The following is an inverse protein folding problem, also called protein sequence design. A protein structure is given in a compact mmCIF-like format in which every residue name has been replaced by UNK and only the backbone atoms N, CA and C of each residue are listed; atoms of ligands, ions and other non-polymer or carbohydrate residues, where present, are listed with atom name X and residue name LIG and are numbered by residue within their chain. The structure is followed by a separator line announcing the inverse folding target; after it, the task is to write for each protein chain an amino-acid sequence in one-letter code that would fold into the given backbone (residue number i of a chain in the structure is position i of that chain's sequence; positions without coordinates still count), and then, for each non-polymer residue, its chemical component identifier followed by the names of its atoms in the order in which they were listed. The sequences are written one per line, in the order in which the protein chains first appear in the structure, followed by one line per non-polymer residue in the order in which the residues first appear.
data_IF_315865016081
#
_entry.id   IF_315865016081
#
_cell.length_a   1.000
_cell.length_b   1.000
_cell.length_c   1.000
_cell.angle_alpha   90.00
_cell.angle_beta   90.00
_cell.angle_gamma   90.00
#
_symmetry.space_group_name_H-M   'P 1'
#
loop_
_entity.id
_entity.type
_entity.pdbx_description
1 polymer ?
#
# COMPACT_ATOMS: atom_id res chain seq x y z
N UNK A 1 23.28 -3.43 2.05
CA UNK A 1 24.28 -2.60 1.98
C UNK A 1 25.70 -3.28 1.74
N UNK A 2 25.95 -4.52 2.69
CA UNK A 2 27.21 -5.16 2.56
C UNK A 2 27.40 -5.87 1.42
N UNK A 3 26.18 -6.99 0.41
CA UNK A 3 26.52 -7.12 -0.39
C UNK A 3 26.48 -6.21 -1.48
N UNK A 4 25.80 -5.12 -1.86
CA UNK A 4 26.09 -4.13 -2.72
C UNK A 4 27.77 -3.34 -2.68
N UNK A 5 28.22 -3.17 -1.65
CA UNK A 5 29.43 -2.67 -1.05
C UNK A 5 30.43 -3.72 -1.95
N UNK A 6 30.46 -5.04 -2.18
CA UNK A 6 31.32 -6.06 -2.30
C UNK A 6 31.19 -6.38 -4.18
N UNK A 7 29.96 -5.61 -4.26
CA UNK A 7 29.32 -5.76 -6.07
C UNK A 7 30.32 -4.16 -6.38
N UNK A 8 30.04 -3.03 -5.83
CA UNK A 8 30.89 -2.27 -6.15
C UNK A 8 32.10 -1.97 -6.69
N UNK A 9 32.56 -3.31 -5.21
CA UNK A 9 34.17 -3.16 -5.16
C UNK A 9 34.62 -4.22 -6.34
N UNK A 10 33.84 -4.92 -6.63
CA UNK A 10 34.29 -6.20 -7.08
C UNK A 10 34.21 -5.61 -8.81
N UNK A 11 33.34 -4.80 -9.14
CA UNK A 11 33.49 -4.20 -10.28
C UNK A 11 34.45 -2.90 -10.99
N UNK A 12 34.83 -2.44 -9.80
CA UNK A 12 36.12 -1.27 -9.52
C UNK A 12 37.36 -2.08 -9.55
N UNK A 13 37.37 -3.21 -9.48
CA UNK A 13 38.43 -4.13 -9.55
C UNK A 13 38.47 -5.08 -10.88
N UNK A 14 37.77 -4.38 -11.92
CA UNK A 14 37.10 -5.32 -13.09
C UNK A 14 36.66 -6.74 -13.11
N UNK A 15 36.36 -7.24 -11.78
CA UNK A 15 36.12 -8.56 -11.85
C UNK A 15 34.69 -8.76 -12.31
N UNK A 16 35.02 -10.29 -13.18
CA UNK A 16 33.73 -10.36 -13.58
C UNK A 16 32.37 -10.76 -12.88
N UNK A 17 30.97 -10.55 -13.41
CA UNK A 17 29.74 -11.04 -12.54
C UNK A 17 29.63 -12.24 -12.18
N UNK A 18 30.21 -13.73 -12.88
CA UNK A 18 30.19 -14.49 -12.29
C UNK A 18 31.09 -14.78 -10.88
N UNK A 19 32.16 -14.21 -11.01
CA UNK A 19 33.19 -14.08 -9.67
C UNK A 19 32.71 -13.29 -8.63
N UNK A 20 32.19 -11.99 -8.85
CA UNK A 20 31.34 -11.21 -7.60
C UNK A 20 30.30 -12.39 -7.09
N UNK A 21 29.23 -12.92 -8.08
CA UNK A 21 28.33 -13.80 -7.35
C UNK A 21 28.86 -14.79 -6.64
N UNK A 22 30.00 -15.59 -6.88
CA UNK A 22 30.69 -16.66 -6.50
C UNK A 22 30.91 -16.58 -4.60
N UNK A 23 31.69 -14.88 -4.60
CA UNK A 23 31.80 -14.63 -3.35
C UNK A 23 30.55 -14.05 -2.24
N UNK A 24 29.70 -13.88 -3.04
CA UNK A 24 28.55 -13.27 -2.60
C UNK A 24 27.55 -14.62 -2.29
N UNK A 25 27.65 -15.92 -2.53
CA UNK A 25 27.08 -17.04 -2.68
C UNK A 25 25.27 -16.72 -3.51
N UNK A 26 25.52 -15.56 -4.57
CA UNK A 26 24.43 -15.38 -5.39
C UNK A 26 24.80 -16.02 -6.76
N UNK A 27 23.48 -15.99 -7.56
CA UNK A 27 23.58 -16.18 -9.01
C UNK A 27 24.00 -15.37 -9.98
N UNK A 28 24.58 -15.62 -10.86
CA UNK A 28 25.61 -14.60 -11.69
C UNK A 28 23.89 -13.65 -12.42
N UNK A 29 23.02 -13.91 -12.34
CA UNK A 29 21.81 -12.90 -13.19
C UNK A 29 21.31 -12.05 -12.37
N UNK A 30 21.59 -12.59 -10.98
CA UNK A 30 21.28 -11.67 -9.76
C UNK A 30 22.05 -10.28 -9.73
N UNK A 31 23.79 -10.73 -10.06
CA UNK A 31 24.31 -9.35 -9.59
C UNK A 31 24.18 -8.82 -10.85
N UNK A 32 24.10 -9.43 -12.38
CA UNK A 32 24.20 -8.57 -13.59
C UNK A 32 22.95 -7.79 -13.15
N UNK A 33 21.41 -8.07 -13.39
CA UNK A 33 20.11 -7.50 -12.92
C UNK A 33 20.70 -6.80 -12.15
N UNK A 34 20.89 -6.61 -11.17
CA UNK A 34 21.40 -5.55 -10.10
C UNK A 34 21.93 -4.20 -10.68
N UNK A 35 23.02 -4.86 -11.74
CA UNK A 35 24.65 -4.03 -12.05
C UNK A 35 23.42 -3.06 -12.92
N UNK A 36 22.55 -3.88 -13.95
CA UNK A 36 22.01 -3.43 -15.10
C UNK A 36 21.05 -2.43 -14.46
N UNK A 37 19.89 -2.49 -13.48
CA UNK A 37 19.13 -1.95 -13.17
C UNK A 37 19.70 -0.54 -11.90
N UNK A 38 20.98 -0.40 -11.89
CA UNK A 38 21.58 0.95 -11.10
C UNK A 38 22.70 1.23 -11.94
N UNK A 39 22.78 1.76 -13.32
CA UNK A 39 23.67 2.13 -14.00
C UNK A 39 24.72 1.90 -14.75
N UNK A 40 24.27 0.51 -14.64
CA UNK A 40 25.61 -0.75 -15.63
C UNK A 40 26.82 -0.78 -14.70
N UNK A 41 27.66 -1.33 -15.42
CA UNK A 41 29.24 -1.69 -14.80
C UNK A 41 29.95 -0.62 -14.45
N UNK A 42 29.70 0.69 -15.41
CA UNK A 42 30.71 1.89 -15.23
C UNK A 42 29.60 2.73 -14.23
N UNK A 43 28.21 2.62 -14.04
CA UNK A 43 27.99 4.04 -13.58
C UNK A 43 27.14 3.21 -11.64
N UNK A 44 27.98 1.87 -11.63
CA UNK A 44 27.11 1.45 -10.47
C UNK A 44 27.72 1.67 -9.29
N UNK A 45 26.92 2.40 -8.15
CA UNK A 45 27.66 2.85 -6.63
C UNK A 45 26.59 2.00 -5.65
N UNK A 46 27.38 1.29 -4.99
CA UNK A 46 26.53 0.88 -3.53
C UNK A 46 24.99 1.61 -2.96
N UNK A 47 25.74 2.87 -2.57
CA UNK A 47 24.73 3.49 -1.96
C UNK A 47 23.87 4.26 -2.99
N UNK A 48 23.72 4.33 -3.95
CA UNK A 48 22.94 4.48 -5.41
C UNK A 48 22.05 3.37 -5.16
N UNK A 49 22.43 2.57 -5.27
CA UNK A 49 21.69 1.14 -5.38
C UNK A 49 20.65 0.67 -4.62
N UNK A 50 21.38 1.04 -3.00
CA UNK A 50 20.81 1.06 -1.77
C UNK A 50 19.42 2.23 -1.84
N UNK A 51 19.71 3.15 -2.16
CA UNK A 51 18.64 4.10 -2.06
C UNK A 51 17.59 4.02 -2.93
N UNK A 52 18.04 3.93 -4.44
CA UNK A 52 16.90 3.35 -5.08
C UNK A 52 15.91 2.21 -4.75
N UNK A 53 16.84 0.85 -4.06
CA UNK A 53 16.15 0.07 -3.58
C UNK A 53 15.05 0.45 -2.37
N UNK A 54 15.44 1.23 -1.49
CA UNK A 54 14.49 1.78 -0.17
C UNK A 54 13.55 2.32 -1.32
N UNK A 55 13.66 3.01 -2.54
CA UNK A 55 12.41 4.19 -3.05
C UNK A 55 11.53 3.28 -3.46
N UNK A 56 11.95 2.22 -4.22
CA UNK A 56 11.20 1.11 -4.52
C UNK A 56 10.79 0.26 -3.73
N UNK A 57 11.05 -0.04 -2.64
CA UNK A 57 10.37 -0.58 -1.24
C UNK A 57 9.59 0.10 -0.84
N UNK A 58 9.60 1.45 -1.06
CA UNK A 58 8.04 2.34 -0.77
C UNK A 58 6.83 2.00 -1.67
N UNK A 59 7.10 1.49 -2.55
CA UNK A 59 6.24 0.90 -3.47
C UNK A 59 4.44 2.03 -3.69
N UNK A 60 4.89 3.25 -3.80
CA UNK A 60 3.67 4.16 -3.57
C UNK A 60 2.58 4.01 -4.57
N UNK A 61 1.83 3.68 -4.25
CA UNK A 61 0.75 3.79 -5.61
C UNK A 61 -0.27 5.39 -5.12
N UNK A 62 -0.20 5.52 -6.86
CA UNK A 62 -0.95 6.70 -7.08
C UNK A 62 -2.21 6.73 -6.29
N UNK A 63 -2.85 7.68 -5.50
CA UNK A 63 -3.96 7.46 -5.05
C UNK A 63 -5.33 7.74 -5.68
N UNK A 64 -6.07 7.37 -6.06
CA UNK A 64 -7.12 7.51 -7.19
C UNK A 64 -7.58 8.77 -7.15
N UNK A 65 -7.75 9.83 -6.29
CA UNK A 65 -8.09 11.05 -6.39
C UNK A 65 -6.82 11.85 -6.90
N UNK A 66 -5.70 11.60 -7.23
CA UNK A 66 -4.86 12.44 -7.22
C UNK A 66 -4.23 12.34 -8.83
N UNK A 67 -4.00 10.93 -9.41
CA UNK A 67 -4.47 10.21 -10.66
C UNK A 67 -4.79 11.72 -11.72
N UNK A 68 -4.30 11.80 -12.35
CA UNK A 68 -4.33 12.97 -13.76
C UNK A 68 -5.54 12.72 -14.07
N UNK A 69 -5.92 11.63 -15.03
CA UNK A 69 -7.32 10.79 -15.48
C UNK A 69 -8.37 10.70 -14.75
N UNK A 70 -8.23 10.71 -13.40
CA UNK A 70 -9.55 11.00 -12.37
C UNK A 70 -10.08 12.46 -11.98
N UNK A 71 -9.72 13.46 -12.59
CA UNK A 71 -10.19 15.49 -12.66
C UNK A 71 -11.00 15.29 -12.09
N UNK A 72 -12.16 14.94 -12.94
CA UNK A 72 -13.99 15.12 -13.11
C UNK A 72 -14.21 14.41 -11.93
N UNK A 73 -13.79 13.18 -11.26
CA UNK A 73 -14.02 12.99 -10.13
C UNK A 73 -13.80 13.27 -9.19
N UNK A 74 -12.16 14.14 -9.01
CA UNK A 74 -11.98 14.89 -7.70
C UNK A 74 -12.38 16.11 -7.55
N UNK A 75 -12.74 16.81 -8.83
CA UNK A 75 -13.63 18.17 -8.80
C UNK A 75 -14.84 17.64 -8.50
N UNK A 76 -15.61 16.45 -8.52
CA UNK A 76 -17.15 16.20 -8.09
C UNK A 76 -16.84 16.44 -6.26
N UNK A 77 -16.05 15.68 -6.01
CA UNK A 77 -15.80 15.35 -4.45
C UNK A 77 -15.58 16.58 -3.74
N UNK A 78 -14.48 17.49 -4.53
CA UNK A 78 -14.38 18.76 -4.03
C UNK A 78 -15.48 20.13 -3.69
N UNK A 79 -16.25 19.24 -5.13
CA UNK A 79 -18.19 21.02 -4.91
C UNK A 79 -18.66 20.24 -3.96
N UNK A 80 -18.64 18.55 -3.33
CA UNK A 80 -19.90 18.13 -2.74
C UNK A 80 -19.24 18.29 -0.67
N UNK A 81 -17.85 18.20 -1.25
CA UNK A 81 -17.05 18.21 0.34
C UNK A 81 -17.67 20.07 0.18
N UNK A 82 -16.93 20.87 -0.19
CA UNK A 82 -17.68 22.33 -0.06
C UNK A 82 -19.11 22.69 0.24
N UNK A 83 -19.73 21.90 -0.13
CA UNK A 83 -21.22 21.87 0.25
C UNK A 83 -21.30 21.27 1.42
N UNK A 84 -20.77 20.49 2.37
CA UNK A 84 -20.48 19.98 3.71
C UNK A 84 -21.10 18.69 3.64
N UNK A 85 -21.58 17.93 2.72
CA UNK A 85 -21.41 16.73 2.47
C UNK A 85 -20.42 16.12 2.78
N UNK A 86 -20.60 14.85 3.84
CA UNK A 86 -20.11 13.76 4.15
C UNK A 86 -19.20 12.62 3.65
N UNK A 87 -18.28 12.32 3.49
CA UNK A 87 -17.33 11.29 2.73
C UNK A 87 -18.66 9.92 2.26
N UNK A 88 -19.19 9.13 3.25
CA UNK A 88 -20.37 8.73 3.15
C UNK A 88 -21.20 8.53 2.27
N UNK A 89 -21.75 9.63 2.07
CA UNK A 89 -22.65 10.76 1.40
C UNK A 89 -22.14 10.47 0.02
N UNK A 90 -20.99 11.14 -0.38
CA UNK A 90 -20.31 11.38 -1.35
C UNK A 90 -20.24 10.54 -2.41
N UNK A 91 -19.82 9.38 -1.80
CA UNK A 91 -19.47 7.71 -2.17
C UNK A 91 -20.52 7.37 -2.58
N UNK A 92 -21.77 6.88 -1.48
CA UNK A 92 -22.91 6.52 -1.96
C UNK A 92 -23.61 7.00 -3.28
N UNK A 93 -23.72 8.37 -3.25
CA UNK A 93 -24.22 9.38 -4.41
C UNK A 93 -23.95 9.27 -5.80
N UNK A 94 -22.73 9.27 -5.56
CA UNK A 94 -21.85 8.77 -7.33
C UNK A 94 -22.55 7.52 -7.19
N UNK A 95 -22.05 6.39 -6.95
CA UNK A 95 -23.16 5.14 -7.42
C UNK A 95 -24.38 5.78 -7.88
N UNK A 96 -25.34 6.60 -7.65
CA UNK A 96 -26.51 6.69 -8.47
C UNK A 96 -26.62 7.75 -9.33
N UNK A 97 -25.65 8.45 -8.84
CA UNK A 97 -25.99 10.03 -9.74
C UNK A 97 -24.90 9.03 -11.37
N UNK A 98 -23.81 8.20 -11.30
CA UNK A 98 -22.94 8.04 -12.29
C UNK A 98 -22.94 6.25 -12.41
N UNK A 99 -24.14 5.73 -12.62
CA UNK A 99 -24.23 4.20 -12.13
C UNK A 99 -23.35 3.14 -13.56
N UNK A 100 -23.43 3.78 -14.57
CA UNK A 100 -22.71 3.51 -15.76
C UNK A 100 -21.40 3.56 -15.75
N UNK A 101 -20.64 4.54 -14.76
CA UNK A 101 -19.38 5.46 -14.84
C UNK A 101 -18.50 4.44 -13.83
N UNK A 102 -17.89 3.85 -14.18
CA UNK A 102 -16.82 2.72 -12.95
C UNK A 102 -15.86 3.73 -12.40
N UNK A 103 -15.13 4.47 -13.76
CA UNK A 103 -13.99 5.42 -13.37
C UNK A 103 -14.78 6.38 -11.84
N UNK A 104 -16.23 7.07 -11.80
CA UNK A 104 -16.51 7.99 -10.92
C UNK A 104 -16.64 7.63 -9.81
N UNK A 105 -16.81 6.20 -9.60
CA UNK A 105 -16.80 5.50 -8.22
C UNK A 105 -15.34 5.76 -6.77
N UNK A 106 -15.45 6.11 -6.06
CA UNK A 106 -14.49 5.80 -4.68
C UNK A 106 -15.01 5.53 -3.60
N UNK A 107 -14.63 4.87 -2.74
CA UNK A 107 -15.03 4.76 -1.08
C UNK A 107 -15.05 5.49 -0.64
N UNK A 108 -15.50 5.94 0.05
CA UNK A 108 -15.54 7.05 1.39
C UNK A 108 -14.30 7.05 2.10
N UNK A 109 -13.74 5.44 2.56
CA UNK A 109 -12.42 5.59 3.21
C UNK A 109 -11.27 6.50 2.04
N UNK A 110 -11.31 6.24 1.08
CA UNK A 110 -10.34 7.02 0.04
C UNK A 110 -10.49 8.51 0.08
N UNK A 111 -11.43 8.78 -0.14
CA UNK A 111 -11.59 10.43 0.56
C UNK A 111 -10.92 10.53 1.94
N UNK A 112 -11.61 9.86 2.79
CA UNK A 112 -11.11 10.23 4.27
C UNK A 112 -9.27 10.40 4.28
N UNK A 113 -8.49 9.26 3.44
CA UNK A 113 -7.25 8.96 3.40
C UNK A 113 -7.11 10.31 2.67
N UNK A 114 -7.26 10.53 1.15
CA UNK A 114 -6.93 12.12 0.45
C UNK A 114 -7.03 13.33 1.57
N UNK A 115 -8.29 13.16 2.31
CA UNK A 115 -8.29 14.48 3.16
C UNK A 115 -7.07 14.74 4.18
N UNK A 116 -6.51 13.19 5.05
CA UNK A 116 -5.50 13.57 5.76
C UNK A 116 -4.34 12.90 6.13
N UNK A 117 -4.26 12.39 4.68
CA UNK A 117 -3.00 12.19 3.99
C UNK A 117 -2.45 12.89 3.26
N UNK A 118 -1.07 13.92 3.81
CA UNK A 118 -0.36 14.89 2.64
C UNK A 118 0.54 14.44 1.91
N UNK A 119 0.87 13.29 1.98
CA UNK A 119 1.30 12.51 0.70
C UNK A 119 0.99 12.49 -0.45
N UNK A 120 -0.32 11.96 -0.54
CA UNK A 120 -1.68 11.96 -1.31
C UNK A 120 -1.78 12.88 -2.16
N UNK A 121 -1.65 13.86 -1.91
CA UNK A 121 -1.90 15.31 -2.98
C UNK A 121 -3.12 15.63 -3.32
N UNK A 122 -3.82 14.62 -3.17
CA UNK A 122 -5.51 14.82 -3.91
C UNK A 122 -5.89 15.79 -3.87
N UNK A 123 -6.56 16.39 -2.69
CA UNK A 123 -7.25 17.17 -2.07
C UNK A 123 -6.60 18.29 -1.11
N UNK A 124 -7.53 19.42 -1.11
CA UNK A 124 -7.03 20.45 -0.55
C UNK A 124 -7.05 20.60 0.90
N UNK A 125 -6.06 20.91 1.55
CA UNK A 125 -6.21 20.59 3.15
C UNK A 125 -6.82 21.55 4.01
N UNK A 126 -7.63 22.52 3.16
CA UNK A 126 -8.98 23.60 3.82
C UNK A 126 -9.81 23.02 3.69
N UNK A 127 -10.19 21.50 2.94
CA UNK A 127 -11.17 21.15 2.80
C UNK A 127 -11.88 19.95 4.34
N UNK A 128 -10.82 19.58 4.80
CA UNK A 128 -11.04 19.50 6.14
C UNK A 128 -11.49 20.45 7.30
N UNK A 129 -11.71 21.38 7.11
CA UNK A 129 -12.95 22.40 7.51
C UNK A 129 -14.66 21.98 7.04
N UNK A 130 -14.81 21.32 6.11
CA UNK A 130 -16.01 21.51 5.58
C UNK A 130 -16.53 19.87 5.58
N UNK A 131 -15.89 19.25 6.78
CA UNK A 131 -16.35 18.05 7.51
C UNK A 131 -17.24 18.70 8.96
N UNK A 132 -18.41 17.83 8.97
CA UNK A 132 -18.79 18.16 10.10
C UNK A 132 -18.70 18.29 11.32
N UNK A 133 -17.00 17.34 11.88
CA UNK A 133 -16.04 17.28 12.87
C UNK A 133 -15.10 18.39 12.67
N UNK A 134 -14.85 18.91 11.83
CA UNK A 134 -13.44 19.83 11.32
C UNK A 134 -12.08 19.26 11.47
N UNK A 135 -11.87 17.56 11.98
CA UNK A 135 -10.54 17.30 12.13
C UNK A 135 -9.79 17.63 10.85
N UNK A 136 -8.64 17.91 10.96
CA UNK A 136 -7.50 17.94 10.11
C UNK A 136 -6.77 16.22 10.17
N UNK A 137 -7.23 15.30 11.07
CA UNK A 137 -6.39 14.01 11.08
C UNK A 137 -7.92 13.27 11.36
N UNK A 138 -7.30 11.31 11.12
CA UNK A 138 -8.50 10.73 11.57
C UNK A 138 -8.11 10.45 13.09
N UNK A 139 -9.48 9.95 13.48
CA UNK A 139 -9.42 9.75 15.12
C UNK A 139 -8.79 8.52 14.94
N UNK A 140 -7.38 7.59 15.40
CA UNK A 140 -7.04 6.44 15.55
C UNK A 140 -8.06 5.25 15.79
N UNK A 141 -8.35 4.65 14.96
CA UNK A 141 -9.26 3.46 15.76
C UNK A 141 -8.74 2.16 16.67
N UNK A 142 -7.31 2.12 16.78
CA UNK A 142 -6.90 1.43 17.72
C UNK A 142 -6.17 2.63 18.68
N UNK A 143 -6.68 2.10 19.75
CA UNK A 143 -6.01 2.65 21.14
C UNK A 143 -4.57 1.87 21.32
N UNK A 144 -3.41 2.16 21.56
CA UNK A 144 -2.24 1.51 21.53
C UNK A 144 -2.25 0.37 22.58
N UNK A 145 -2.93 0.98 23.85
CA UNK A 145 -3.14 -0.02 25.14
C UNK A 145 -4.50 -0.89 25.06
N UNK A 146 -5.03 -0.50 23.75
CA UNK A 146 -6.24 -1.54 24.28
C UNK A 146 -5.69 -3.13 23.36
N UNK A 147 -5.24 -4.15 24.62
CA UNK A 147 -5.02 -5.27 23.80
C UNK A 147 -6.47 -5.95 23.34
N UNK A 148 -6.43 -6.54 22.39
CA UNK A 148 -7.46 -7.06 21.80
C UNK A 148 -7.85 -8.41 22.81
N UNK A 149 -9.08 -7.79 22.96
CA UNK A 149 -8.96 -9.43 24.12
C UNK A 149 -9.53 -10.67 23.70
N UNK A 150 -8.91 -11.48 24.09
CA UNK A 150 -8.49 -13.01 23.49
C UNK A 150 -9.77 -12.98 23.48
N UNK A 151 -10.43 -14.34 22.62
CA UNK A 151 -11.61 -14.61 22.46
C UNK A 151 -11.95 -15.75 23.90
N UNK A 152 -13.15 -15.18 24.31
CA UNK A 152 -13.18 -16.35 26.00
C UNK A 152 -12.77 -17.64 25.28
N UNK A 153 -12.38 -18.52 25.76
CA UNK A 153 -12.84 -19.89 25.66
C UNK A 153 -12.04 -20.32 24.22
N UNK A 154 -10.99 -19.77 23.67
CA UNK A 154 -10.21 -19.72 22.72
C UNK A 154 -9.66 -22.12 22.93
N UNK A 155 -10.55 -22.53 21.90
CA UNK A 155 -9.97 -24.38 21.42
C UNK A 155 -9.26 -24.31 20.91
N UNK A 156 -7.67 -25.20 21.70
CA UNK A 156 -6.68 -24.97 20.55
C UNK A 156 -7.08 -25.97 19.56
N UNK A 157 -5.90 -26.27 19.03
CA UNK A 157 -5.86 -27.15 17.44
C UNK A 157 -5.77 -28.49 17.96
N UNK A 158 -5.51 -28.83 19.37
CA UNK A 158 -5.56 -29.78 19.31
C UNK A 158 -6.52 -30.52 20.28
N UNK A 159 -7.63 -29.91 20.53
CA UNK A 159 -8.74 -30.21 20.90
C UNK A 159 -9.71 -30.46 20.19
N UNK A 160 -9.46 -29.94 18.81
CA UNK A 160 -10.39 -30.03 17.50
C UNK A 160 -11.28 -31.39 17.77
N UNK A 161 -12.82 -31.56 17.91
CA UNK A 161 -13.02 -33.01 17.50
C UNK A 161 -12.70 -34.03 15.97
N UNK A 162 -12.25 -35.23 15.94
CA UNK A 162 -11.56 -35.80 14.79
C UNK A 162 -12.48 -35.65 13.92
N UNK A 163 -13.60 -35.54 13.75
CA UNK A 163 -14.38 -35.17 12.31
C UNK A 163 -13.93 -34.13 11.42
N UNK A 164 -13.37 -33.44 12.36
CA UNK A 164 -12.90 -31.95 11.77
C UNK A 164 -11.70 -31.89 10.54
N UNK A 165 -10.84 -33.35 10.77
CA UNK A 165 -9.88 -33.55 9.84
C UNK A 165 -10.18 -34.25 8.73
N UNK A 166 -12.06 -35.13 8.70
CA UNK A 166 -12.65 -35.48 7.85
C UNK A 166 -13.72 -35.03 6.72
N UNK A 167 -13.57 -33.80 7.38
CA UNK A 167 -15.13 -32.97 6.99
C UNK A 167 -14.67 -32.54 5.26
N UNK A 168 -15.11 -33.21 4.66
CA UNK A 168 -15.32 -32.98 2.68
C UNK A 168 -16.25 -32.39 2.42
N UNK A 169 -17.58 -32.40 3.08
CA UNK A 169 -18.42 -31.10 3.44
C UNK A 169 -18.53 -30.04 3.44
N UNK A 170 -18.57 -28.92 2.53
CA UNK A 170 -18.69 -27.46 3.27
C UNK A 170 -20.24 -27.70 4.30
N UNK A 171 -20.07 -26.94 5.64
CA UNK A 171 -21.10 -26.88 6.33
C UNK A 171 -21.88 -25.85 5.80
N UNK A 172 -23.36 -25.96 5.67
CA UNK A 172 -24.03 -25.07 5.32
C UNK A 172 -24.89 -24.61 6.44
N UNK A 173 -24.20 -23.37 6.93
CA UNK A 173 -24.70 -22.83 8.05
C UNK A 173 -26.38 -23.15 8.20
N UNK A 174 -26.84 -23.35 9.44
CA UNK A 174 -28.56 -23.26 9.52
C UNK A 174 -28.23 -22.30 10.48
N UNK A 175 -29.21 -20.83 9.50
CA UNK A 175 -29.56 -20.08 9.62
C UNK A 175 -30.86 -20.31 11.05
N UNK A 176 -30.71 -19.74 12.23
CA UNK A 176 -31.47 -20.17 13.35
C UNK A 176 -31.53 -18.42 13.69
#
# INVERSE_FOLDING_TARGET
MAEREEISRGLSADRPYREIARGLGREPSTVSREVTNNGGRDGYRAYRAEVAARERAKRPKTAKLAETGNRELRDHVQARLRWKWSPAEISARLAVEFPDRPEMRVSHETIYQSLYVQSRGALRRDLTRCLRTGRALRKPHRRAAARRSRIPNIVEISERPAEAADRAVRGIGKVT
#
